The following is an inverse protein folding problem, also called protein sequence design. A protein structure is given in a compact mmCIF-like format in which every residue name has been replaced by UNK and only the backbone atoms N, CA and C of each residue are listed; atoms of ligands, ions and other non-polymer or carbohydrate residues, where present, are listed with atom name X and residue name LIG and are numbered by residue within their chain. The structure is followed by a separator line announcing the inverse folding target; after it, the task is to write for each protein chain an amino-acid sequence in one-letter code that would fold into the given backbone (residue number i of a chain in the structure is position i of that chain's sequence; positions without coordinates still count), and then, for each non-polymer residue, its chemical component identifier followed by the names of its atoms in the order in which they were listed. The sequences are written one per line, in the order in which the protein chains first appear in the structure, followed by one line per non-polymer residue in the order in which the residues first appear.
data_IF_249127586719
#
_entry.id   IF_249127586719
#
_cell.length_a   1.000
_cell.length_b   1.000
_cell.length_c   1.000
_cell.angle_alpha   90.00
_cell.angle_beta   90.00
_cell.angle_gamma   90.00
#
_symmetry.space_group_name_H-M   'P 1'
#
loop_
_entity.id
_entity.type
_entity.pdbx_description
1 polymer ?
#
# COMPACT_ATOMS: atom_id res chain seq x y z
N UNK A 1 45.69 -13.23 -6.77
CA UNK A 1 45.41 -14.56 -5.96
C UNK A 1 43.75 -15.09 -5.89
N UNK A 2 43.67 -16.42 -5.91
CA UNK A 2 42.83 -17.40 -5.82
C UNK A 2 42.50 -17.39 -3.76
N UNK A 3 41.36 -16.62 -3.43
CA UNK A 3 41.49 -16.98 -1.79
C UNK A 3 41.21 -18.61 -1.69
N UNK A 4 42.16 -18.74 -0.68
CA UNK A 4 42.03 -20.22 0.18
C UNK A 4 40.95 -19.84 1.67
N UNK A 5 39.92 -21.13 1.58
CA UNK A 5 38.76 -21.18 2.27
C UNK A 5 39.71 -22.26 3.57
N UNK A 6 39.03 -21.58 4.58
CA UNK A 6 39.70 -22.24 5.88
C UNK A 6 38.57 -22.80 7.00
N UNK A 7 38.60 -22.98 7.82
CA UNK A 7 38.27 -23.41 9.04
C UNK A 7 36.84 -21.97 9.81
N UNK A 8 37.41 -20.71 10.02
CA UNK A 8 36.15 -19.66 9.96
C UNK A 8 35.42 -19.73 8.51
N UNK A 9 35.76 -19.82 7.51
CA UNK A 9 34.75 -19.71 6.91
C UNK A 9 33.89 -20.49 6.59
N UNK A 10 33.74 -21.70 7.08
CA UNK A 10 33.46 -22.84 7.78
C UNK A 10 31.82 -22.68 8.70
N UNK A 11 32.63 -22.06 9.56
CA UNK A 11 31.91 -21.69 10.76
C UNK A 11 30.77 -20.52 10.45
N UNK A 12 31.20 -19.36 9.81
CA UNK A 12 30.68 -18.01 10.07
C UNK A 12 29.35 -18.11 8.98
N UNK A 13 28.36 -17.55 9.10
CA UNK A 13 27.14 -17.38 7.75
C UNK A 13 27.67 -16.34 7.08
N UNK A 14 28.51 -15.17 7.11
CA UNK A 14 29.39 -14.48 6.23
C UNK A 14 30.31 -14.53 5.83
N UNK A 15 30.86 -14.99 4.69
CA UNK A 15 32.47 -15.16 4.10
C UNK A 15 33.01 -13.98 3.29
N UNK A 16 33.64 -13.05 3.56
CA UNK A 16 33.94 -12.05 2.83
C UNK A 16 35.31 -12.65 1.71
N UNK A 17 35.50 -11.94 0.47
CA UNK A 17 36.18 -12.85 -0.46
C UNK A 17 37.30 -11.40 -0.51
N UNK A 18 37.27 -10.16 -0.16
CA UNK A 18 38.12 -9.12 0.06
C UNK A 18 38.61 -9.24 1.47
N UNK A 19 40.23 -8.83 0.68
CA UNK A 19 40.88 -8.90 2.25
C UNK A 19 40.77 -7.59 2.61
N UNK A 20 39.81 -6.68 2.87
CA UNK A 20 39.25 -5.55 3.65
C UNK A 20 38.74 -5.34 4.99
N UNK A 21 38.47 -4.86 5.55
CA UNK A 21 37.72 -4.85 7.05
C UNK A 21 36.17 -3.89 5.84
N UNK A 22 36.10 -3.54 5.17
CA UNK A 22 34.86 -2.71 4.66
C UNK A 22 33.76 -3.39 4.21
N UNK A 23 33.65 -4.69 3.96
CA UNK A 23 32.82 -5.68 4.12
C UNK A 23 31.68 -5.60 5.26
N UNK A 24 32.64 -5.11 6.68
CA UNK A 24 31.89 -5.29 7.84
C UNK A 24 30.94 -4.16 7.79
N UNK A 25 31.38 -2.82 7.54
CA UNK A 25 30.18 -1.91 7.45
C UNK A 25 29.35 -2.01 5.97
N UNK A 26 29.68 -2.80 5.44
CA UNK A 26 28.60 -3.23 3.85
C UNK A 26 27.70 -3.79 4.57
N UNK A 27 27.96 -5.35 5.57
CA UNK A 27 27.22 -5.79 6.05
C UNK A 27 26.19 -5.26 7.37
N UNK A 28 26.66 -4.28 7.93
CA UNK A 28 25.97 -3.48 8.77
C UNK A 28 24.70 -2.60 7.87
N UNK A 29 24.98 -2.03 6.81
CA UNK A 29 24.44 -0.79 6.31
C UNK A 29 23.51 -1.62 5.88
N UNK A 30 23.22 -3.08 4.85
CA UNK A 30 22.30 -3.73 4.53
C UNK A 30 21.46 -4.30 5.86
N UNK A 31 21.78 -4.75 6.88
CA UNK A 31 21.42 -5.43 7.61
C UNK A 31 20.37 -4.01 8.30
N UNK A 32 21.00 -2.84 8.56
CA UNK A 32 19.97 -1.91 8.63
C UNK A 32 18.83 -1.58 7.50
N UNK A 33 19.67 -1.58 6.21
CA UNK A 33 18.42 -1.45 5.55
C UNK A 33 17.07 -2.47 5.34
N UNK A 34 17.74 -3.61 5.63
CA UNK A 34 16.82 -4.96 5.53
C UNK A 34 15.68 -4.95 6.80
N UNK A 35 16.24 -4.24 8.09
CA UNK A 35 15.48 -4.43 8.65
C UNK A 35 14.05 -2.96 8.92
N UNK A 36 14.79 -1.75 8.31
CA UNK A 36 13.57 -0.77 8.00
C UNK A 36 12.47 -1.28 6.98
N UNK A 37 13.26 -2.10 6.02
CA UNK A 37 12.34 -2.98 5.13
C UNK A 37 11.43 -3.90 5.65
N UNK A 38 11.96 -4.09 6.40
CA UNK A 38 10.98 -5.47 7.57
C UNK A 38 10.36 -4.90 7.73
N UNK A 39 10.46 -3.87 8.64
CA UNK A 39 9.08 -3.35 9.40
C UNK A 39 8.69 -2.30 8.80
N UNK A 40 8.49 -1.67 7.35
CA UNK A 40 7.52 -0.69 7.09
C UNK A 40 6.92 -1.83 5.91
N UNK A 41 6.93 -2.82 5.67
CA UNK A 41 6.04 -3.81 4.92
C UNK A 41 5.38 -4.75 5.69
N UNK A 42 5.28 -4.86 6.63
CA UNK A 42 4.74 -5.44 8.22
C UNK A 42 3.76 -3.93 8.41
N UNK A 43 4.29 -2.91 8.91
CA UNK A 43 3.27 -1.61 9.03
C UNK A 43 2.43 -1.71 7.49
N UNK A 44 2.76 -2.13 6.25
CA UNK A 44 1.87 -1.70 4.96
C UNK A 44 0.77 -2.90 4.96
N UNK A 45 1.35 -4.07 5.24
CA UNK A 45 0.67 -5.03 4.89
C UNK A 45 -0.33 -4.84 6.67
N UNK A 46 -0.21 -5.10 7.90
CA UNK A 46 -1.01 -5.01 8.49
C UNK A 46 -2.41 -3.42 8.12
N UNK A 47 -2.19 -2.30 7.67
CA UNK A 47 -2.68 -1.48 7.39
C UNK A 47 -3.71 -1.75 6.18
N UNK A 48 -2.89 -2.49 5.22
CA UNK A 48 -3.73 -2.95 3.76
C UNK A 48 -4.97 -4.03 4.34
N UNK A 49 -4.41 -5.15 4.97
CA UNK A 49 -5.68 -6.09 5.74
C UNK A 49 -6.53 -5.61 6.35
N UNK A 50 -6.35 -4.21 7.17
CA UNK A 50 -7.65 -3.76 7.82
C UNK A 50 -8.63 -2.41 6.95
N UNK A 51 -7.93 -2.34 5.82
CA UNK A 51 -8.59 -2.01 5.23
C UNK A 51 -9.25 -2.61 3.91
N UNK A 52 -8.84 -3.81 3.74
CA UNK A 52 -9.22 -4.86 3.17
C UNK A 52 -10.78 -5.50 3.78
N UNK A 53 -10.42 -5.94 4.52
CA UNK A 53 -11.21 -6.47 5.46
C UNK A 53 -12.62 -5.25 6.07
N UNK A 54 -12.20 -4.20 6.36
CA UNK A 54 -13.76 -2.75 6.55
C UNK A 54 -14.48 -3.14 4.89
N UNK A 55 -13.48 -2.69 3.87
CA UNK A 55 -14.16 -2.90 2.43
C UNK A 55 -14.88 -3.38 2.39
N UNK A 56 -14.44 -5.05 2.89
CA UNK A 56 -15.61 -6.39 2.28
C UNK A 56 -16.98 -6.19 3.53
N UNK A 57 -16.25 -5.42 4.76
CA UNK A 57 -17.66 -5.76 5.60
C UNK A 57 -18.38 -4.30 5.21
N UNK A 58 -18.19 -3.30 5.14
CA UNK A 58 -18.96 -2.38 4.15
C UNK A 58 -20.06 -2.84 3.35
N UNK A 59 -19.09 -3.07 1.87
CA UNK A 59 -19.72 -4.17 0.68
C UNK A 59 -21.37 -4.97 1.39
N UNK A 60 -20.56 -5.90 2.33
CA UNK A 60 -21.42 -7.20 2.94
C UNK A 60 -22.56 -6.76 3.45
N UNK A 61 -22.52 -5.25 4.53
CA UNK A 61 -23.59 -4.65 5.30
C UNK A 61 -24.61 -4.09 4.36
N UNK A 62 -24.08 -3.74 2.94
CA UNK A 62 -25.08 -2.98 1.83
C UNK A 62 -25.35 -4.61 0.91
N UNK A 63 -25.18 -5.23 1.09
CA UNK A 63 -25.49 -6.72 0.45
C UNK A 63 -24.96 -6.86 -1.02
N UNK A 64 -23.50 -6.01 -1.32
CA UNK A 64 -22.74 -5.50 -2.37
C UNK A 64 -21.92 -6.45 -2.18
N UNK A 65 -21.64 -7.31 -3.37
CA UNK A 65 -20.13 -8.10 -3.97
C UNK A 65 -19.18 -6.85 -4.49
N UNK A 66 -17.73 -7.16 -4.17
CA UNK A 66 -17.34 -6.50 -5.15
C UNK A 66 -16.16 -7.42 -6.51
N UNK A 67 -16.35 -6.86 -7.85
CA UNK A 67 -15.77 -7.25 -8.59
C UNK A 67 -14.41 -8.00 -8.52
N UNK A 68 -14.50 -9.15 -9.26
CA UNK A 68 -13.12 -9.81 -9.90
C UNK A 68 -12.10 -9.03 -9.74
N UNK A 69 -12.38 -8.23 -11.48
CA UNK A 69 -11.62 -7.11 -11.90
C UNK A 69 -10.64 -6.71 -10.93
N UNK A 70 -11.93 -5.92 -9.63
CA UNK A 70 -11.30 -5.27 -8.76
C UNK A 70 -10.32 -5.62 -8.15
N UNK A 71 -10.69 -6.47 -7.63
CA UNK A 71 -9.42 -7.53 -6.54
C UNK A 71 -8.35 -7.92 -7.31
N UNK A 72 -8.79 -8.31 -8.43
CA UNK A 72 -7.11 -8.89 -9.49
C UNK A 72 -6.12 -7.25 -9.06
N UNK A 73 -7.05 -6.64 -9.73
CA UNK A 73 -6.15 -5.07 -9.74
C UNK A 73 -5.86 -4.70 -8.67
N UNK A 74 -6.50 -4.28 -7.72
CA UNK A 74 -5.67 -4.14 -6.21
C UNK A 74 -5.12 -5.08 -6.08
N UNK A 75 -4.68 -6.57 -6.19
CA UNK A 75 -3.38 -7.27 -5.66
C UNK A 75 -2.54 -7.36 -6.70
N UNK A 76 -2.78 -7.15 -7.77
CA UNK A 76 -1.40 -7.04 -9.06
C UNK A 76 -0.55 -5.67 -8.72
N UNK A 77 -1.54 -4.60 -8.10
CA UNK A 77 -1.13 -3.67 -7.44
C UNK A 77 0.00 -3.59 -6.41
N UNK A 78 -0.40 -3.91 -5.16
CA UNK A 78 0.08 -4.16 -4.19
C UNK A 78 1.16 -5.29 -4.46
N UNK A 79 0.91 -6.15 -4.79
CA UNK A 79 2.11 -6.82 -5.15
C UNK A 79 3.81 -6.22 -5.53
N UNK A 80 2.99 -5.34 -6.91
CA UNK A 80 4.46 -4.84 -7.64
C UNK A 80 4.69 -3.84 -6.70
N UNK A 81 4.15 -2.90 -5.81
CA UNK A 81 4.34 -2.21 -5.01
C UNK A 81 5.54 -2.55 -3.93
N UNK A 82 5.07 -3.67 -3.75
CA UNK A 82 5.98 -4.81 -2.41
C UNK A 82 6.99 -5.33 -3.19
N UNK A 83 6.87 -5.16 -4.82
CA UNK A 83 8.59 -6.23 -5.08
C UNK A 83 9.65 -5.05 -5.33
N UNK A 84 9.06 -3.62 -5.61
CA UNK A 84 9.78 -2.32 -5.98
C UNK A 84 10.25 -1.75 -4.81
N UNK A 85 8.89 -2.02 -3.83
CA UNK A 85 9.83 -1.75 -2.09
C UNK A 85 10.58 -2.23 -1.83
N UNK A 86 11.07 -3.61 -1.94
CA UNK A 86 11.99 -4.70 -1.76
C UNK A 86 13.25 -4.39 -2.31
N UNK A 87 13.33 -3.56 -3.40
CA UNK A 87 14.71 -3.58 -4.13
C UNK A 87 15.34 -1.77 -3.15
N UNK A 88 14.59 -1.29 -2.63
CA UNK A 88 15.37 -0.11 -1.99
C UNK A 88 16.67 -0.57 -2.20
N UNK A 89 17.68 0.41 -1.83
CA UNK A 89 19.10 0.13 -1.41
C UNK A 89 19.82 1.06 -0.42
N UNK A 90 20.58 0.52 0.37
CA UNK A 90 20.95 1.08 1.63
C UNK A 90 21.86 2.35 0.77
N UNK A 91 21.85 3.44 2.12
CA UNK A 91 23.17 4.65 1.71
C UNK A 91 24.13 4.04 1.94
N UNK A 92 25.29 4.92 1.61
CA UNK A 92 27.06 4.72 1.47
C UNK A 92 26.83 5.19 2.58
N UNK A 93 26.11 6.02 3.84
CA UNK A 93 26.91 6.43 4.35
C UNK A 93 25.94 5.80 6.21
N UNK A 94 26.98 5.43 7.57
CA UNK A 94 26.13 5.05 8.58
C UNK A 94 25.90 6.14 9.13
N UNK A 95 25.08 6.01 9.40
CA UNK A 95 23.61 7.49 10.47
C UNK A 95 23.95 6.71 11.97
N UNK A 96 24.05 7.60 13.12
CA UNK A 96 24.01 7.47 14.55
C UNK A 96 23.07 7.12 14.85
N UNK A 97 21.90 7.53 13.98
CA UNK A 97 20.89 6.93 14.33
C UNK A 97 20.21 5.74 14.31
N UNK A 98 19.66 4.68 15.12
CA UNK A 98 19.85 3.23 14.82
C UNK A 98 18.07 3.27 14.49
N UNK A 99 17.83 2.31 13.65
CA UNK A 99 16.50 1.53 13.59
C UNK A 99 15.40 1.14 14.64
N UNK A 100 14.21 1.18 14.50
CA UNK A 100 13.48 1.04 15.78
C UNK A 100 13.89 -1.01 15.24
N UNK A 101 13.73 -1.08 16.48
CA UNK A 101 13.77 -3.41 16.96
C UNK A 101 12.60 -4.05 16.57
N UNK A 102 11.16 -3.18 16.67
CA UNK A 102 10.04 -4.10 16.50
C UNK A 102 8.92 -3.41 16.17
N UNK A 103 8.22 -3.81 15.25
CA UNK A 103 6.98 -3.62 15.03
C UNK A 103 5.83 -2.99 16.15
N UNK A 104 6.46 -3.35 17.52
CA UNK A 104 5.10 -3.17 18.64
C UNK A 104 6.20 -1.75 19.42
N UNK A 105 6.94 -1.07 18.81
CA UNK A 105 6.91 0.10 18.96
C UNK A 105 6.28 1.07 18.56
N UNK A 106 6.04 1.79 20.22
CA UNK A 106 4.68 2.62 20.63
C UNK A 106 4.51 3.76 19.27
N UNK A 107 5.36 4.28 19.09
CA UNK A 107 5.59 5.23 17.80
C UNK A 107 4.91 4.61 16.41
N UNK A 108 5.29 3.21 16.29
CA UNK A 108 5.16 2.50 15.17
C UNK A 108 3.73 2.44 15.35
N UNK A 109 2.83 1.16 16.60
CA UNK A 109 1.50 1.11 16.40
C UNK A 109 0.48 2.33 16.86
N UNK A 110 0.79 3.68 17.43
CA UNK A 110 0.21 4.63 17.13
C UNK A 110 0.27 5.39 15.54
N UNK A 111 0.88 5.39 14.84
CA UNK A 111 1.29 5.65 13.37
C UNK A 111 0.08 4.50 12.57
N UNK A 112 0.02 3.30 13.46
CA UNK A 112 -0.58 2.14 12.50
C UNK A 112 -2.42 2.63 12.82
N UNK A 113 -2.69 2.88 14.29
CA UNK A 113 -4.00 3.09 14.82
C UNK A 113 -4.62 4.49 13.50
N UNK A 114 -3.79 5.40 13.73
CA UNK A 114 -4.08 6.98 13.14
C UNK A 114 -4.66 6.77 11.79
N UNK A 115 -3.23 6.19 11.39
CA UNK A 115 -3.68 6.05 9.73
C UNK A 115 -4.46 5.07 9.15
N UNK A 116 -5.07 3.78 9.84
CA UNK A 116 -6.59 3.66 9.64
C UNK A 116 -7.55 4.03 10.19
N UNK A 117 -7.29 4.87 11.58
CA UNK A 117 -8.60 6.00 11.33
C UNK A 117 -8.97 6.58 10.77
N UNK A 118 -8.14 7.29 10.00
CA UNK A 118 -7.81 8.30 8.88
C UNK A 118 -8.47 7.73 7.54
N UNK A 119 -8.43 6.42 7.69
CA UNK A 119 -8.74 5.29 6.16
C UNK A 119 -9.85 5.31 6.21
N UNK A 120 -10.17 4.89 7.14
CA UNK A 120 -11.62 4.00 8.07
C UNK A 120 -12.80 5.52 7.55
N UNK A 121 -12.39 6.28 8.06
CA UNK A 121 -13.20 7.32 8.16
C UNK A 121 -13.11 7.90 6.57
N UNK A 122 -12.41 8.09 5.71
CA UNK A 122 -12.08 8.43 4.32
C UNK A 122 -13.29 7.66 3.77
N UNK A 123 -13.52 6.45 3.77
CA UNK A 123 -14.27 5.16 3.34
C UNK A 123 -16.00 5.46 4.00
N UNK A 124 -15.61 5.33 5.11
CA UNK A 124 -17.12 6.02 6.04
C UNK A 124 -18.17 7.18 5.51
N UNK A 125 -17.19 8.39 5.41
CA UNK A 125 -17.59 9.46 4.36
C UNK A 125 -17.65 8.72 3.51
N UNK A 126 -17.26 8.38 2.34
CA UNK A 126 -17.76 8.07 1.04
C UNK A 126 -18.87 7.30 1.11
N UNK A 127 -19.18 6.69 1.54
CA UNK A 127 -20.18 5.70 1.95
C UNK A 127 -21.75 6.20 2.34
N UNK A 128 -21.30 7.33 3.25
CA UNK A 128 -22.37 8.57 3.91
C UNK A 128 -22.62 9.51 3.00
N UNK A 129 -22.13 9.48 1.58
CA UNK A 129 -22.07 10.40 0.55
C UNK A 129 -23.42 9.78 -0.37
N UNK A 130 -23.06 8.36 -0.55
CA UNK A 130 -24.14 8.01 -1.56
C UNK A 130 -25.02 7.19 -0.51
N UNK A 131 -25.19 7.23 0.69
CA UNK A 131 -26.50 7.30 1.41
C UNK A 131 -27.95 7.64 0.72
N UNK A 132 -28.49 9.27 0.24
CA UNK A 132 -29.33 9.27 -0.67
C UNK A 132 -29.21 9.08 -1.68
N UNK A 133 -28.57 7.97 -2.47
CA UNK A 133 -28.31 7.27 -3.82
C UNK A 133 -28.58 5.96 -3.77
N UNK A 134 -28.93 5.28 -2.14
CA UNK A 134 -28.80 4.00 -2.40
C UNK A 134 -30.42 3.14 -2.54
N UNK A 135 -30.88 2.66 -3.07
CA UNK A 135 -32.12 1.74 -2.83
C UNK A 135 -32.08 1.27 -1.43
N UNK A 136 -33.40 0.82 -1.34
CA UNK A 136 -33.83 0.90 0.65
C UNK A 136 -32.90 -0.41 0.33
N UNK A 137 -32.26 -1.15 1.77
CA UNK A 137 -31.53 -2.59 1.75
C UNK A 137 -32.74 -3.60 1.65
N UNK A 138 -32.10 -4.44 0.45
CA UNK A 138 -33.07 -5.61 0.22
C UNK A 138 -32.43 -7.10 1.14
N UNK A 139 -32.91 -8.00 1.32
CA UNK A 139 -32.58 -9.17 1.86
C UNK A 139 -31.11 -9.49 1.10
N UNK A 140 -30.10 -9.37 1.90
CA UNK A 140 -29.02 -10.01 1.54
C UNK A 140 -28.97 -11.45 1.13
N UNK A 141 -28.58 -11.44 0.05
CA UNK A 141 -28.34 -12.69 -0.88
C UNK A 141 -26.79 -13.09 -0.88
N UNK A 142 -26.47 -13.87 -0.01
CA UNK A 142 -24.93 -14.42 -0.08
C UNK A 142 -24.32 -14.73 -1.41
N UNK A 143 -25.34 -15.16 -2.25
CA UNK A 143 -25.31 -16.33 -3.46
C UNK A 143 -25.41 -15.61 -4.68
N UNK A 144 -25.79 -14.03 -4.77
CA UNK A 144 -26.17 -13.30 -5.68
C UNK A 144 -24.61 -12.76 -6.29
N UNK A 145 -25.07 -13.04 -7.88
CA UNK A 145 -23.85 -12.36 -8.50
C UNK A 145 -23.44 -10.92 -8.19
N UNK A 146 -22.10 -10.71 -9.01
CA UNK A 146 -21.88 -8.95 -8.79
C UNK A 146 -22.23 -8.54 -9.88
N UNK A 147 -23.03 -7.19 -9.06
CA UNK A 147 -23.30 -6.15 -9.96
C UNK A 147 -22.88 -4.55 -9.60
N UNK A 148 -22.61 -4.17 -10.42
CA UNK A 148 -21.74 -2.75 -10.45
C UNK A 148 -23.05 -1.79 -10.43
N UNK A 149 -22.26 -0.96 -8.84
CA UNK A 149 -23.32 0.23 -8.13
C UNK A 149 -22.22 1.21 -7.87
N UNK A 150 -23.53 2.18 -7.16
CA UNK A 150 -22.30 3.72 -6.74
C UNK A 150 -21.46 2.93 -5.24
N UNK A 151 -22.21 2.76 -4.77
CA UNK A 151 -21.20 2.38 -3.45
C UNK A 151 -20.44 1.28 -3.49
N UNK A 152 -20.12 0.30 -4.54
CA UNK A 152 -19.51 0.01 -4.88
C UNK A 152 -18.08 0.36 -5.66
N UNK A 153 -18.58 1.51 -6.60
CA UNK A 153 -17.68 2.35 -6.99
C UNK A 153 -16.89 3.17 -6.12
N UNK A 154 -17.43 3.78 -5.48
CA UNK A 154 -16.99 5.01 -4.57
C UNK A 154 -16.19 4.31 -3.50
N UNK A 155 -16.63 2.82 -3.04
CA UNK A 155 -15.58 2.24 -1.96
C UNK A 155 -14.41 1.61 -2.39
N UNK A 156 -14.49 1.29 -3.95
CA UNK A 156 -13.33 0.73 -4.54
C UNK A 156 -12.57 2.25 -4.82
N UNK A 157 -12.85 3.17 -5.44
CA UNK A 157 -12.04 4.58 -5.74
C UNK A 157 -11.07 4.65 -4.39
N UNK A 158 -11.99 5.00 -3.05
CA UNK A 158 -11.59 5.52 -2.19
C UNK A 158 -10.42 4.63 -1.57
N UNK A 159 -10.48 2.87 -1.80
CA UNK A 159 -9.75 2.33 -0.90
C UNK A 159 -8.32 1.94 -1.82
N UNK A 160 -9.16 2.19 -2.88
CA UNK A 160 -7.72 1.84 -3.93
C UNK A 160 -6.87 2.96 -3.67
N UNK A 161 -6.80 4.26 -3.57
CA UNK A 161 -5.81 5.30 -3.06
C UNK A 161 -5.15 5.36 -1.93
N UNK A 162 -6.37 4.74 -0.76
CA UNK A 162 -6.06 4.38 0.54
C UNK A 162 -4.54 3.49 -0.21
N UNK A 163 -4.72 2.47 0.10
CA UNK A 163 -3.73 1.62 -0.35
C UNK A 163 -2.32 1.84 -1.16
N UNK A 164 -2.38 2.78 -1.85
CA UNK A 164 -1.43 3.52 -2.80
C UNK A 164 -0.74 4.66 -2.12
N UNK A 165 -1.55 5.33 -1.04
CA UNK A 165 -1.35 6.14 0.01
C UNK A 165 -0.33 5.56 0.81
N UNK A 166 -0.98 4.44 1.56
CA UNK A 166 -0.38 3.98 2.65
C UNK A 166 1.54 3.26 2.16
N UNK A 167 1.44 2.61 0.84
CA UNK A 167 2.72 2.69 0.34
C UNK A 167 3.43 3.75 0.29
N UNK A 168 3.32 5.05 -0.09
CA UNK A 168 3.59 6.04 -0.27
C UNK A 168 4.44 6.94 1.18
N UNK A 169 3.51 6.88 2.04
CA UNK A 169 3.38 7.63 3.44
C UNK A 169 4.28 6.73 4.75
N UNK A 170 4.46 5.45 4.25
CA UNK A 170 4.93 4.61 4.96
C UNK A 170 6.66 4.03 4.62
N UNK A 171 6.83 4.11 3.21
CA UNK A 171 8.12 4.12 2.82
C UNK A 171 9.17 4.80 3.26
N UNK A 172 10.05 4.38 4.13
CA UNK A 172 11.48 4.43 4.73
C UNK A 172 12.10 5.60 3.88
N UNK A 173 12.85 6.65 4.37
CA UNK A 173 13.82 7.13 3.65
C UNK A 173 15.56 6.97 4.27
N UNK A 174 16.10 8.24 4.03
CA UNK A 174 17.42 8.14 4.76
C UNK A 174 16.69 7.97 6.14
N UNK A 175 17.66 7.78 7.35
CA UNK A 175 19.16 7.67 6.57
C UNK A 175 19.56 6.26 6.81
N UNK A 176 18.59 5.39 6.08
CA UNK A 176 19.07 4.24 6.31
C UNK A 176 18.88 3.71 4.53
N UNK A 177 17.74 3.79 4.14
CA UNK A 177 17.79 3.69 2.42
C UNK A 177 17.41 4.87 1.51
N UNK A 178 17.45 4.51 0.59
CA UNK A 178 17.98 5.46 -0.57
C UNK A 178 16.00 6.44 -0.40
N UNK A 179 16.06 7.82 -0.61
CA UNK A 179 15.21 7.85 -0.69
C UNK A 179 13.90 7.86 -1.70
N UNK A 180 12.26 8.07 -1.28
CA UNK A 180 11.40 7.26 -2.77
C UNK A 180 12.04 8.42 -3.80
N UNK A 181 11.94 9.25 -4.29
CA UNK A 181 12.79 9.92 -5.22
C UNK A 181 14.15 9.20 -6.25
N UNK A 182 14.86 8.41 -5.31
CA UNK A 182 15.86 7.33 -6.09
C UNK A 182 15.25 6.01 -6.56
N UNK A 183 14.47 5.55 -5.96
CA UNK A 183 13.71 4.58 -6.26
C UNK A 183 12.68 5.01 -7.29
N UNK A 184 13.32 5.19 -8.83
CA UNK A 184 12.51 5.84 -9.56
C UNK A 184 11.07 4.76 -10.45
N UNK A 185 11.15 3.55 -9.97
CA UNK A 185 10.59 2.21 -10.40
C UNK A 185 9.30 2.22 -9.19
N UNK A 186 9.40 2.43 -8.28
CA UNK A 186 8.60 2.40 -7.08
C UNK A 186 7.97 3.85 -7.44
N UNK A 187 8.50 4.86 -7.58
CA UNK A 187 7.62 6.30 -7.28
C UNK A 187 6.84 6.58 -9.00
N UNK A 188 7.41 6.08 -9.95
CA UNK A 188 6.67 5.92 -11.27
C UNK A 188 5.22 4.86 -10.93
N UNK A 189 5.61 3.92 -10.48
CA UNK A 189 4.34 2.82 -10.06
C UNK A 189 3.29 3.36 -9.47
N UNK A 190 3.65 4.42 -8.31
CA UNK A 190 2.79 4.95 -7.44
C UNK A 190 2.04 5.92 -8.18
N UNK A 191 3.25 7.38 -8.35
CA UNK A 191 2.09 8.18 -9.52
C UNK A 191 0.95 7.43 -10.93
N UNK A 192 1.19 6.39 -11.23
CA UNK A 192 0.71 5.85 -12.27
C UNK A 192 -0.64 5.43 -11.27
N UNK A 193 -0.85 4.76 -10.45
CA UNK A 193 -1.78 4.54 -9.80
C UNK A 193 -2.47 5.59 -8.96
N UNK A 194 -1.73 6.58 -8.50
CA UNK A 194 -2.74 8.29 -8.31
C UNK A 194 -3.57 8.96 -9.83
N UNK A 195 -2.68 8.48 -10.56
CA UNK A 195 -3.30 8.79 -12.15
C UNK A 195 -4.50 8.13 -12.46
N UNK A 196 -4.37 6.72 -12.21
CA UNK A 196 -5.41 5.79 -12.67
C UNK A 196 -6.48 6.36 -12.25
N UNK A 197 -6.41 6.10 -10.81
CA UNK A 197 -7.80 6.49 -9.80
C UNK A 197 -8.20 7.80 -9.68
N UNK A 198 -7.28 9.00 -10.18
CA UNK A 198 -8.08 10.07 -10.24
C UNK A 198 -8.70 9.88 -11.64
N UNK A 199 -8.42 10.06 -12.62
CA UNK A 199 -8.87 9.35 -14.14
C UNK A 199 -10.14 9.10 -13.41
N UNK A 200 -10.23 7.89 -13.21
CA UNK A 200 -11.14 7.40 -12.86
C UNK A 200 -12.14 7.56 -12.13
N UNK A 201 -12.28 8.01 -10.48
CA UNK A 201 -13.36 9.03 -10.07
C UNK A 201 -13.64 10.36 -10.85
N UNK A 202 -13.11 11.12 -11.27
CA UNK A 202 -13.23 12.17 -12.01
C UNK A 202 -13.92 11.61 -13.70
N UNK A 203 -14.12 10.38 -13.84
CA UNK A 203 -14.93 9.83 -15.16
C UNK A 203 -14.19 10.61 -16.24
N UNK A 204 -13.16 10.67 -16.44
CA UNK A 204 -12.40 11.59 -17.60
C UNK A 204 -12.13 10.92 -18.81
N UNK A 205 -12.15 8.96 -18.71
CA UNK A 205 -11.50 8.42 -19.75
C UNK A 205 -12.43 6.65 -19.19
N UNK A 206 -13.77 7.16 -19.81
CA UNK A 206 -15.13 5.55 -19.69
C UNK A 206 -14.21 4.96 -20.21
N UNK A 207 -13.49 4.61 -20.60
CA UNK A 207 -12.81 2.89 -21.25
C UNK A 207 -11.90 2.34 -19.85
N UNK A 208 -11.57 3.31 -19.36
CA UNK A 208 -11.38 2.93 -17.53
C UNK A 208 -12.04 2.73 -16.46
N UNK A 209 -13.30 3.48 -16.52
CA UNK A 209 -14.01 3.44 -15.45
C UNK A 209 -14.91 1.94 -15.99
N UNK A 210 -15.06 1.57 -17.50
CA UNK A 210 -15.75 0.41 -17.59
C UNK A 210 -15.16 -0.69 -17.18
N UNK A 211 -13.30 -0.99 -17.90
CA UNK A 211 -12.48 -2.14 -17.19
C UNK A 211 -12.66 -2.59 -16.12
N UNK A 212 -12.63 -1.09 -15.00
CA UNK A 212 -12.87 -1.13 -13.50
C UNK A 212 -14.19 -1.29 -12.84
N UNK A 213 -15.27 -1.78 -13.70
CA UNK A 213 -16.37 -2.13 -13.25
C UNK A 213 -17.22 -1.29 -12.89
N UNK A 214 -16.73 -0.07 -12.74
CA UNK A 214 -17.33 1.96 -12.23
C UNK A 214 -18.31 2.10 -13.04
N UNK A 215 -19.62 2.38 -11.96
CA UNK A 215 -20.93 3.21 -12.45
C UNK A 215 -21.03 4.81 -12.43
N UNK A 216 -21.13 5.27 -13.23
CA UNK A 216 -21.46 6.27 -13.01
C UNK A 216 -21.95 7.37 -11.74
N UNK A 217 -21.02 8.00 -11.17
CA UNK A 217 -21.78 8.49 -9.91
C UNK A 217 -22.15 9.80 -10.25
N UNK A 218 -23.32 10.37 -9.18
CA UNK A 218 -23.77 11.73 -9.36
C UNK A 218 -22.68 12.85 -8.88
N UNK A 219 -22.92 14.07 -9.09
CA UNK A 219 -21.97 15.32 -8.92
C UNK A 219 -21.99 15.64 -7.86
N UNK A 220 -22.95 15.19 -7.00
CA UNK A 220 -23.02 15.73 -5.62
C UNK A 220 -22.27 14.72 -4.56
N UNK A 221 -22.06 13.55 -5.18
CA UNK A 221 -21.58 12.19 -4.53
C UNK A 221 -19.61 12.11 -5.37
N UNK A 222 -19.66 12.44 -6.45
CA UNK A 222 -18.46 12.32 -7.52
C UNK A 222 -17.05 13.66 -7.04
N UNK A 223 -17.54 14.77 -6.63
CA UNK A 223 -16.66 15.49 -6.45
C UNK A 223 -16.54 16.03 -5.23
N UNK A 224 -17.14 15.55 -3.69
CA UNK A 224 -16.53 15.17 -2.82
C UNK A 224 -15.85 14.01 -3.19
N UNK A 225 -16.21 12.86 -2.81
CA UNK A 225 -15.09 11.65 -3.46
C UNK A 225 -13.57 12.13 -4.13
N UNK A 226 -13.72 12.59 -4.99
CA UNK A 226 -12.51 13.28 -5.71
C UNK A 226 -11.58 14.01 -4.47
N UNK A 227 -12.50 14.94 -3.98
CA UNK A 227 -11.63 15.74 -2.57
C UNK A 227 -11.21 15.06 -1.36
N UNK A 228 -12.04 13.63 -1.27
CA UNK A 228 -11.65 12.64 -0.01
C UNK A 228 -10.01 12.06 -0.19
N UNK A 229 -9.91 12.18 -1.97
CA UNK A 229 -8.82 11.04 -2.15
C UNK A 229 -7.24 12.00 -2.36
N UNK A 230 -8.08 13.07 -2.35
CA UNK A 230 -7.10 14.03 -2.62
C UNK A 230 -6.67 14.41 -0.85
N UNK A 231 -7.24 14.37 -0.73
CA UNK A 231 -6.58 14.97 1.52
C UNK A 231 -5.76 13.57 2.19
#
# INVERSE_FOLDING_TARGET
QVAQFGDASIASPFTSKLSTIASTADIVRQGRCALVTTLQMYKILAINCLLMSYMLSVLYLHGVKSGETQQVVIALGVAGMFLLLSRAKPLKELSRQRPPASIFAPRLLVSVVVQCAVHLAAVAAGVALCAPHMPPLSEIDPDADFEPNVINSVVYLVTSVANASVFGVNYWGAPFMEPMRDNKWLLRVLLANYALFFLAATEALWPVNDMLELVPMPDDVRWPIVAIMAA
#
